data_IF_566896487403
#
_entry.id   IF_566896487403
#
_cell.length_a   1.000
_cell.length_b   1.000
_cell.length_c   1.000
_cell.angle_alpha   90.00
_cell.angle_beta   90.00
_cell.angle_gamma   90.00
#
_symmetry.space_group_name_H-M   'P 1'
#
loop_
_entity.id
_entity.type
_entity.pdbx_description
1 polymer ?
#
# COMPACT_ATOMS: atom_id res chain seq x y z
N UNK A 1 -9.20 1.00 -16.83
CA UNK A 1 -9.76 -0.52 -16.84
C UNK A 1 -10.11 -1.12 -15.50
N UNK A 2 -11.14 -1.96 -15.46
CA UNK A 2 -12.26 -2.12 -14.38
C UNK A 2 -11.51 -3.80 -14.01
N UNK A 3 -11.23 -3.48 -12.60
CA UNK A 3 -10.42 -4.86 -11.93
C UNK A 3 -11.80 -5.71 -10.91
N UNK A 4 -11.66 -6.39 -11.56
CA UNK A 4 -12.94 -7.48 -10.54
C UNK A 4 -12.20 -8.13 -8.90
N UNK A 5 -13.09 -8.79 -8.57
CA UNK A 5 -12.79 -9.30 -7.21
C UNK A 5 -11.89 -10.58 -7.63
N UNK A 6 -12.47 -11.23 -8.40
CA UNK A 6 -11.76 -12.26 -8.51
C UNK A 6 -10.32 -12.01 -8.56
N UNK A 7 -9.79 -11.13 -9.87
CA UNK A 7 -8.35 -10.23 -10.34
C UNK A 7 -8.07 -9.83 -9.02
N UNK A 8 -8.24 -9.26 -8.36
CA UNK A 8 -7.99 -9.12 -6.64
C UNK A 8 -7.57 -10.18 -6.12
N UNK A 9 -8.32 -10.90 -6.08
CA UNK A 9 -8.04 -11.89 -4.80
C UNK A 9 -6.85 -12.68 -5.68
N UNK A 10 -6.73 -12.94 -6.88
CA UNK A 10 -5.25 -13.20 -7.81
C UNK A 10 -4.27 -12.47 -7.60
N UNK A 11 -4.38 -11.26 -7.58
CA UNK A 11 -2.98 -10.55 -7.40
C UNK A 11 -2.95 -10.55 -5.57
N UNK A 12 -3.83 -10.75 -4.73
CA UNK A 12 -3.58 -10.31 -2.98
C UNK A 12 -2.56 -11.89 -2.94
N UNK A 13 -2.68 -13.09 -3.76
CA UNK A 13 -2.60 -14.21 -3.63
C UNK A 13 -1.16 -14.28 -3.71
N UNK A 14 -0.69 -13.62 -4.60
CA UNK A 14 0.72 -13.44 -4.99
C UNK A 14 1.53 -13.05 -4.19
N UNK A 15 0.74 -12.25 -3.04
CA UNK A 15 1.75 -10.94 -2.24
C UNK A 15 2.30 -12.08 -0.96
N UNK A 16 3.48 -12.09 -0.87
CA UNK A 16 3.88 -12.86 0.54
C UNK A 16 3.13 -12.77 1.58
N UNK A 17 3.66 -11.90 1.92
CA UNK A 17 2.31 -11.36 3.62
C UNK A 17 1.13 -12.31 3.56
N UNK A 18 0.23 -12.81 2.36
CA UNK A 18 -1.31 -12.96 2.35
C UNK A 18 -0.92 -14.98 1.57
N UNK A 19 0.12 -15.10 1.30
CA UNK A 19 0.36 -16.24 0.27
C UNK A 19 0.23 -17.44 0.90
N UNK A 20 0.59 -17.39 2.35
CA UNK A 20 -0.30 -18.72 3.22
C UNK A 20 -1.41 -18.63 4.11
N UNK A 21 -2.20 -17.83 3.55
CA UNK A 21 -3.77 -17.58 4.00
C UNK A 21 -4.89 -18.54 3.19
N UNK A 22 -5.98 -19.19 3.55
CA UNK A 22 -7.09 -19.89 3.22
C UNK A 22 -7.34 -18.83 1.85
N UNK A 23 -7.72 -19.26 0.86
CA UNK A 23 -8.56 -18.81 0.03
C UNK A 23 -9.68 -17.90 0.33
N UNK A 24 -10.54 -17.89 1.20
CA UNK A 24 -11.66 -17.67 0.96
C UNK A 24 -11.59 -16.03 2.50
N UNK A 25 -9.84 -16.18 3.05
CA UNK A 25 -9.91 -15.15 3.37
C UNK A 25 -9.07 -13.86 2.21
N UNK A 26 -8.29 -14.38 1.31
CA UNK A 26 -8.01 -14.01 0.67
C UNK A 26 -9.38 -12.81 -0.17
N UNK A 27 -10.05 -14.13 0.09
CA UNK A 27 -11.38 -13.07 -0.89
C UNK A 27 -12.10 -12.08 -0.63
N UNK A 28 -11.64 -12.30 1.20
CA UNK A 28 -12.75 -11.33 1.86
C UNK A 28 -11.51 -9.84 2.19
N UNK A 29 -10.01 -9.94 1.89
CA UNK A 29 -9.51 -9.07 2.14
C UNK A 29 -9.87 -8.30 0.75
N UNK A 30 -9.72 -9.02 -0.24
CA UNK A 30 -9.99 -8.42 -2.10
C UNK A 30 -11.33 -7.37 -1.89
N UNK A 31 -12.33 -8.09 -0.56
CA UNK A 31 -13.54 -6.71 -0.89
C UNK A 31 -13.00 -5.37 -0.70
N UNK A 32 -12.32 -5.90 -0.16
CA UNK A 32 -11.27 -3.79 1.20
C UNK A 32 -10.36 -3.04 0.08
N UNK A 33 -9.72 -4.02 -1.34
CA UNK A 33 -8.68 -3.45 -1.61
C UNK A 33 -9.84 -2.69 -2.97
N UNK A 34 -8.90 -2.09 -3.34
CA UNK A 34 -8.97 -1.59 -4.59
C UNK A 34 -7.77 -0.77 -5.83
N UNK A 35 -7.71 -0.99 -6.68
CA UNK A 35 -6.75 -0.93 -7.64
C UNK A 35 -6.91 0.35 -7.74
N UNK A 36 -5.66 1.47 -7.87
CA UNK A 36 -5.31 2.84 -7.52
C UNK A 36 -4.54 3.37 -8.94
N UNK A 37 -5.01 4.32 -9.52
CA UNK A 37 -3.91 4.68 -11.01
C UNK A 37 -3.71 5.99 -10.68
N UNK A 38 -2.31 6.54 -10.42
CA UNK A 38 -2.31 7.61 -10.13
C UNK A 38 -0.73 8.48 -11.40
N UNK A 39 -1.12 9.77 -11.37
CA UNK A 39 -0.20 10.47 -12.24
C UNK A 39 1.50 10.66 -11.68
N UNK A 40 2.55 10.97 -12.20
CA UNK A 40 3.46 11.36 -11.58
C UNK A 40 3.22 12.54 -10.41
N UNK A 41 4.30 12.93 -9.15
CA UNK A 41 3.80 13.53 -8.28
C UNK A 41 2.37 13.71 -6.86
N UNK A 42 2.06 12.52 -7.27
CA UNK A 42 0.43 12.07 -6.09
C UNK A 42 1.41 12.22 -5.15
N UNK A 43 0.89 12.41 -3.69
CA UNK A 43 1.48 11.90 -2.31
C UNK A 43 0.13 10.79 -1.91
N UNK A 44 0.80 9.55 -1.54
CA UNK A 44 -0.17 8.69 -1.20
C UNK A 44 -0.73 8.38 0.34
N UNK A 45 0.75 9.32 1.21
CA UNK A 45 0.64 9.53 2.52
C UNK A 45 1.08 10.77 2.82
N UNK A 46 1.17 11.76 3.69
CA UNK A 46 1.95 11.78 4.59
C UNK A 46 2.83 11.73 5.73
N UNK A 47 4.05 12.16 6.16
CA UNK A 47 4.34 12.12 7.55
C UNK A 47 3.26 12.89 8.44
N UNK A 48 2.72 12.11 9.26
CA UNK A 48 1.73 12.44 10.19
C UNK A 48 0.12 12.17 9.88
N UNK A 49 0.23 11.44 9.02
CA UNK A 49 -1.19 10.96 8.40
C UNK A 49 -1.43 9.74 9.17
N UNK A 50 -2.71 9.27 9.85
CA UNK A 50 -2.94 8.08 10.06
C UNK A 50 -3.10 6.68 9.11
N UNK A 51 -2.20 5.39 9.30
CA UNK A 51 -2.40 4.57 8.58
C UNK A 51 -3.91 4.16 8.35
N UNK A 52 -4.14 4.05 7.17
CA UNK A 52 -5.47 3.51 6.56
C UNK A 52 -5.29 2.70 6.07
N UNK A 53 -4.33 2.13 5.26
CA UNK A 53 -4.36 0.94 4.37
C UNK A 53 -2.75 0.26 4.03
N UNK A 54 -2.71 -0.81 3.55
CA UNK A 54 -1.24 -1.32 3.06
C UNK A 54 -1.84 -1.03 1.56
N UNK A 55 -0.30 -1.03 1.14
CA UNK A 55 0.25 -0.85 -0.31
C UNK A 55 0.58 -1.72 -1.30
N UNK A 56 0.61 -2.80 -2.44
CA UNK A 56 1.24 -3.18 -3.22
C UNK A 56 1.21 -2.37 -4.40
N UNK A 57 2.49 -2.13 -4.72
CA UNK A 57 3.02 -1.57 -6.30
C UNK A 57 2.65 -2.42 -7.48
N UNK A 58 2.16 -2.52 -8.34
CA UNK A 58 1.67 -3.59 -9.61
C UNK A 58 2.40 -2.22 -10.76
N UNK A 59 3.18 -1.08 -10.49
CA UNK A 59 3.48 -0.61 -12.11
C UNK A 59 4.25 0.51 -11.18
N UNK A 60 4.92 0.90 -12.02
CA UNK A 60 5.69 2.78 -11.81
C UNK A 60 6.53 2.77 -10.31
N UNK A 61 7.06 3.88 -9.87
CA UNK A 61 8.03 4.11 -8.91
C UNK A 61 7.36 5.28 -7.79
N UNK A 62 7.84 4.97 -6.58
CA UNK A 62 7.34 5.82 -5.65
C UNK A 62 8.55 6.45 -4.91
N UNK A 63 9.04 7.38 -4.09
CA UNK A 63 9.90 7.66 -3.62
C UNK A 63 9.40 7.78 -2.06
N UNK A 64 9.98 7.50 -0.91
CA UNK A 64 9.94 7.41 0.80
C UNK A 64 10.79 8.45 1.14
N UNK A 65 9.87 9.65 1.58
CA UNK A 65 10.77 10.90 2.27
C UNK A 65 11.04 11.33 3.17
N UNK A 66 11.51 11.87 4.19
CA UNK A 66 11.39 12.38 5.92
C UNK A 66 12.13 13.77 5.56
N UNK A 67 11.54 14.88 6.24
CA UNK A 67 11.93 15.94 6.39
C UNK A 67 13.77 15.95 7.24
N UNK A 68 14.35 17.16 6.46
CA UNK A 68 15.21 17.40 6.48
C UNK A 68 15.59 18.73 7.99
N UNK A 69 16.28 18.85 8.53
CA UNK A 69 16.63 19.78 9.51
C UNK A 69 16.30 21.20 8.85
N UNK A 70 16.92 20.94 7.99
CA UNK A 70 16.80 22.54 7.12
C UNK A 70 15.98 22.75 6.10
N UNK A 71 14.86 22.22 6.21
CA UNK A 71 13.34 22.06 5.85
C UNK A 71 13.41 21.31 4.52
N UNK A 72 14.44 20.36 4.40
CA UNK A 72 14.33 20.11 2.59
C UNK A 72 13.50 19.07 3.17
N UNK A 73 13.59 18.23 2.12
CA UNK A 73 13.30 16.67 1.99
C UNK A 73 14.62 15.79 1.25
N UNK A 74 14.81 14.35 2.21
CA UNK A 74 15.86 13.74 2.11
C UNK A 74 14.85 12.55 1.61
N UNK A 75 14.90 11.99 0.27
CA UNK A 75 14.49 10.41 -0.18
C UNK A 75 15.59 9.59 0.42
N UNK A 76 14.63 8.84 1.07
CA UNK A 76 15.52 7.59 1.86
C UNK A 76 15.61 5.77 1.50
N UNK A 77 14.03 5.90 0.46
CA UNK A 77 14.04 4.90 -0.34
C UNK A 77 13.24 5.19 -1.78
N UNK A 78 13.46 4.20 -2.94
CA UNK A 78 13.09 3.82 -4.04
C UNK A 78 11.85 2.56 -3.81
N UNK A 79 10.76 2.72 -4.00
CA UNK A 79 9.54 1.64 -4.06
C UNK A 79 9.32 1.21 -5.54
N UNK A 80 9.53 0.22 -5.96
CA UNK A 80 9.62 -0.33 -7.30
C UNK A 80 8.36 -1.78 -7.29
N UNK A 81 7.96 -1.83 -8.50
CA UNK A 81 6.90 -2.74 -8.85
C UNK A 81 7.61 -4.01 -7.56
N UNK A 82 6.12 -4.69 -7.49
CA UNK A 82 5.51 -5.89 -6.16
C UNK A 82 6.12 -5.55 -4.65
N UNK A 83 6.43 -4.54 -4.99
CA UNK A 83 7.45 -4.11 -3.16
C UNK A 83 5.57 -3.70 -2.64
N UNK A 84 5.71 -4.41 -1.51
CA UNK A 84 4.52 -4.00 -0.29
C UNK A 84 5.38 -3.13 0.87
N UNK A 85 4.08 -1.86 1.03
CA UNK A 85 4.73 -0.59 1.78
C UNK A 85 3.18 -0.38 2.75
N UNK A 86 4.03 0.16 3.72
CA UNK A 86 2.68 0.95 4.75
C UNK A 86 2.49 -0.49 5.50
N UNK A 87 2.71 -1.28 5.84
CA UNK A 87 2.54 -2.67 6.45
C UNK A 87 2.69 -2.75 8.06
N UNK A 88 3.95 -2.33 8.44
CA UNK A 88 4.22 -1.77 9.69
C UNK A 88 3.78 -0.61 10.46
N UNK A 89 3.79 0.14 9.96
CA UNK A 89 2.33 1.70 10.35
C UNK A 89 1.48 1.22 10.39
N UNK A 90 0.50 0.43 9.59
CA UNK A 90 -0.74 0.03 9.80
C UNK A 90 -1.28 -1.16 11.21
N UNK A 91 -0.22 -2.07 11.14
CA UNK A 91 -0.10 -3.07 12.49
C UNK A 91 0.50 -2.06 13.65
N UNK A 92 1.35 -1.41 13.35
CA UNK A 92 2.15 -0.75 15.11
C UNK A 92 0.76 0.38 15.36
N UNK A 93 0.09 0.85 14.90
CA UNK A 93 -1.43 2.07 15.03
C UNK A 93 -0.49 3.05 15.15
N UNK A 94 0.45 3.20 14.76
CA UNK A 94 1.21 4.87 14.68
C UNK A 94 1.22 5.38 13.71
N UNK A 95 1.23 7.09 13.71
CA UNK A 95 1.54 7.78 12.51
C UNK A 95 2.57 7.84 11.77
N UNK A 96 2.45 7.59 10.56
CA UNK A 96 3.81 7.71 9.97
C UNK A 96 4.86 8.84 9.63
N UNK A 97 5.50 8.41 9.75
CA UNK A 97 6.59 9.33 9.74
C UNK A 97 7.89 9.48 8.91
N UNK A 98 7.45 8.95 7.56
CA UNK A 98 7.69 9.15 6.22
C UNK A 98 6.61 9.97 5.46
N UNK A 99 7.15 10.63 4.10
CA UNK A 99 5.85 10.20 3.27
C UNK A 99 6.36 9.29 1.99
N UNK A 100 5.25 9.34 1.19
CA UNK A 100 5.81 8.45 0.06
C UNK A 100 4.56 9.24 -1.45
N UNK A 101 5.41 9.94 -2.14
CA UNK A 101 4.74 10.42 -3.21
C UNK A 101 5.32 9.43 -4.85
N UNK A 102 4.43 9.74 -5.69
CA UNK A 102 4.97 9.00 -6.94
C UNK A 102 5.93 9.76 -7.71
N UNK A 103 6.60 8.91 -8.58
CA UNK A 103 8.10 9.77 -9.23
C UNK A 103 7.46 9.26 -10.50
N UNK A 104 6.83 8.13 -10.92
CA UNK A 104 6.31 7.81 -12.45
C UNK A 104 4.66 7.67 -12.12
N UNK A 105 3.76 7.91 -13.28
CA UNK A 105 2.67 7.18 -12.99
C UNK A 105 3.00 5.93 -12.12
N UNK A 106 2.05 5.50 -11.74
CA UNK A 106 1.59 4.62 -10.74
C UNK A 106 0.70 3.61 -10.53
N UNK A 107 0.54 2.24 -10.38
CA UNK A 107 -0.57 1.83 -10.38
C UNK A 107 -0.26 0.42 -9.17
N UNK A 108 -1.43 0.94 -7.92
CA UNK A 108 -0.92 -0.03 -7.04
C UNK A 108 -2.51 -0.48 -6.65
N UNK A 109 -2.36 -1.22 -5.83
CA UNK A 109 -3.16 -2.03 -5.07
C UNK A 109 -3.50 -1.69 -3.29
N UNK A 110 -4.50 -1.04 -2.76
CA UNK A 110 -4.75 -0.38 -1.69
C UNK A 110 -5.53 -1.52 -1.20
N UNK A 111 -5.07 -2.28 0.16
CA UNK A 111 -5.98 -3.04 0.97
C UNK A 111 -6.15 -2.12 2.56
N UNK A 112 -7.33 -1.57 2.23
CA UNK A 112 -7.89 -0.91 4.04
C UNK A 112 -7.74 -1.64 4.87
N UNK A 113 -7.53 -0.55 5.82
CA UNK A 113 -7.14 -1.00 7.54
C UNK A 113 -8.21 -2.51 7.69
N UNK A 114 -9.75 -1.99 7.61
CA UNK A 114 -10.54 -3.02 8.36
C UNK A 114 -10.93 -3.88 7.57
N UNK A 115 -10.83 -4.50 6.43
CA UNK A 115 -10.32 -5.59 5.77
C UNK A 115 -9.41 -6.42 6.43
N UNK A 116 -8.09 -6.00 6.53
CA UNK A 116 -7.11 -6.63 6.50
C UNK A 116 -7.34 -6.99 8.10
N UNK A 117 -8.06 -6.39 8.80
CA UNK A 117 -8.15 -6.74 10.38
C UNK A 117 -9.04 -7.77 10.92
N UNK A 118 -10.49 -7.52 9.91
CA UNK A 118 -11.06 -8.56 10.07
C UNK A 118 -10.90 -9.86 10.07
N UNK A 119 -10.05 -9.89 8.23
CA UNK A 119 -9.67 -11.56 8.03
C UNK A 119 -8.69 -11.66 9.18
N UNK A 120 -7.51 -10.96 9.45
CA UNK A 120 -6.79 -11.51 10.96
C UNK A 120 -7.61 -12.18 12.13
N UNK A 121 -8.24 -11.43 12.67
CA UNK A 121 -9.13 -11.86 13.49
C UNK A 121 -9.99 -13.68 12.77
N UNK A 122 -10.10 -14.45 12.12
CA UNK A 122 -10.73 -15.66 11.84
C UNK A 122 -9.76 -16.39 11.88
#
# INVERSE_FOLDING_TARGET
MHTSLDDLSLILGEIALFRALPEHVISDIARSAEVVSLAKGKAIYAAGDRPRALYHVMSGHLKVSVSSQDGGEKVIEILSPRQLFGVAELFGDASYVSSVETVTPVVLVAVGRDGVFRAMDK
#
